data_IF_171613918969
#
_entry.id   IF_171613918969
#
_cell.length_a   1.000
_cell.length_b   1.000
_cell.length_c   1.000
_cell.angle_alpha   90.00
_cell.angle_beta   90.00
_cell.angle_gamma   90.00
#
_symmetry.space_group_name_H-M   'P 1'
#
loop_
_entity.id
_entity.type
_entity.pdbx_description
1 polymer ?
#
# COMPACT_ATOMS: atom_id res chain seq x y z
N UNK A 1 -33.12 -8.52 7.06
CA UNK A 1 -32.81 -7.19 8.04
C UNK A 1 -33.55 -5.85 7.58
N UNK A 2 -33.84 -4.94 8.37
CA UNK A 2 -34.13 -3.68 7.68
C UNK A 2 -32.82 -3.00 7.53
N UNK A 3 -32.02 -2.07 6.36
CA UNK A 3 -30.96 -1.34 6.10
C UNK A 3 -30.60 -0.40 7.29
N UNK A 4 -29.44 -0.46 8.11
CA UNK A 4 -29.67 0.77 8.85
C UNK A 4 -29.20 1.76 8.14
N UNK A 5 -29.56 3.20 8.71
CA UNK A 5 -30.00 4.69 8.30
C UNK A 5 -29.45 5.52 9.47
N UNK A 6 -29.90 6.69 9.22
CA UNK A 6 -29.35 7.90 9.45
C UNK A 6 -30.58 7.62 11.38
N UNK A 7 -31.27 6.65 11.36
CA UNK A 7 -32.50 6.85 12.59
C UNK A 7 -31.08 5.99 13.24
N UNK A 8 -30.40 5.06 13.06
CA UNK A 8 -29.63 4.10 13.60
C UNK A 8 -28.45 4.65 13.80
N UNK A 9 -27.84 5.92 13.63
CA UNK A 9 -26.54 6.33 13.28
C UNK A 9 -25.73 6.13 14.74
N UNK A 10 -26.48 5.70 15.59
CA UNK A 10 -25.08 5.67 17.11
C UNK A 10 -25.37 3.80 17.20
N UNK A 11 -26.28 3.32 16.25
CA UNK A 11 -25.86 1.76 16.47
C UNK A 11 -24.69 1.53 15.54
N UNK A 12 -25.14 2.50 14.17
CA UNK A 12 -23.65 2.50 13.04
C UNK A 12 -22.35 2.10 13.23
N UNK A 13 -23.06 3.84 14.37
CA UNK A 13 -21.41 4.06 15.18
C UNK A 13 -20.61 3.07 16.23
N UNK A 14 -21.36 2.53 17.43
CA UNK A 14 -21.31 1.17 18.12
C UNK A 14 -20.48 0.34 17.08
N UNK A 15 -21.12 -0.23 15.68
CA UNK A 15 -20.84 -1.59 15.21
C UNK A 15 -19.71 -1.05 14.91
N UNK A 16 -19.13 0.14 14.16
CA UNK A 16 -18.08 0.43 13.64
C UNK A 16 -16.66 0.79 14.71
N UNK A 17 -17.07 1.48 16.20
CA UNK A 17 -16.39 0.68 16.79
C UNK A 17 -16.04 -0.37 17.37
N UNK A 18 -16.70 -0.74 17.99
CA UNK A 18 -16.65 -2.40 18.01
C UNK A 18 -15.82 -3.26 16.76
N UNK A 19 -15.78 -3.08 15.75
CA UNK A 19 -14.97 -3.73 14.88
C UNK A 19 -13.27 -2.81 14.81
N UNK A 20 -13.53 -2.01 14.86
CA UNK A 20 -12.17 -1.60 15.47
C UNK A 20 -11.66 -1.74 15.96
N UNK A 21 -11.96 -1.92 17.51
CA UNK A 21 -11.56 -2.47 18.95
C UNK A 21 -11.02 -4.16 18.17
N UNK A 22 -11.74 -4.81 17.95
CA UNK A 22 -11.45 -6.10 17.76
C UNK A 22 -10.27 -6.21 16.27
N UNK A 23 -10.03 -5.67 15.49
CA UNK A 23 -8.86 -5.49 14.82
C UNK A 23 -7.90 -4.91 15.43
N UNK A 24 -8.04 -3.98 16.24
CA UNK A 24 -6.71 -3.83 17.16
C UNK A 24 -6.63 -4.95 18.44
N UNK A 25 -7.21 -5.71 18.94
CA UNK A 25 -6.93 -6.69 19.59
C UNK A 25 -6.14 -7.55 18.87
N UNK A 26 -6.10 -8.15 17.54
CA UNK A 26 -5.46 -9.13 16.90
C UNK A 26 -4.67 -9.12 17.18
N UNK A 27 -3.90 -10.63 17.52
CA UNK A 27 -2.52 -10.78 17.71
C UNK A 27 -1.52 -10.43 16.81
N UNK A 28 -2.28 -10.33 15.27
CA UNK A 28 -1.33 -9.83 14.15
C UNK A 28 -0.90 -8.36 14.08
N UNK A 29 -1.73 -7.78 14.98
CA UNK A 29 -2.09 -6.08 14.98
C UNK A 29 -0.70 -5.52 15.68
N UNK A 30 0.46 -5.78 15.41
CA UNK A 30 1.68 -5.43 16.35
C UNK A 30 2.08 -4.10 16.04
N UNK A 31 1.47 -3.39 14.81
CA UNK A 31 1.75 -2.03 14.65
C UNK A 31 0.49 -1.17 14.27
N UNK A 32 0.47 -0.14 14.73
CA UNK A 32 -0.65 0.61 14.56
C UNK A 32 -1.26 0.79 13.05
N UNK A 33 -0.26 1.33 12.52
CA UNK A 33 0.07 1.43 11.13
C UNK A 33 -0.81 0.19 10.29
N UNK A 34 -0.77 -0.85 10.51
CA UNK A 34 -1.00 -2.35 9.94
C UNK A 34 -2.98 -1.97 10.08
N UNK A 35 -3.63 -1.37 10.78
CA UNK A 35 -4.93 -1.10 10.63
C UNK A 35 -5.14 -0.35 9.83
N UNK A 36 -4.82 -0.10 9.16
CA UNK A 36 -5.04 0.95 7.97
C UNK A 36 -5.19 0.31 6.62
N UNK A 37 -5.21 -0.96 6.09
CA UNK A 37 -5.27 -2.39 5.29
C UNK A 37 -6.77 -2.28 5.68
N UNK A 38 -7.11 -3.67 7.25
CA UNK A 38 -8.38 -3.35 7.22
C UNK A 38 -9.39 -2.69 7.46
N UNK A 39 -9.20 -1.55 7.52
CA UNK A 39 -10.00 -0.30 6.98
C UNK A 39 -10.33 -0.13 5.69
N UNK A 40 -9.37 0.17 5.07
CA UNK A 40 -9.37 0.28 3.61
C UNK A 40 -9.89 -0.51 2.91
N UNK A 41 -9.78 -1.88 3.19
CA UNK A 41 -10.73 -2.83 2.92
C UNK A 41 -12.23 -3.07 3.12
N UNK A 42 -12.42 -2.91 4.36
CA UNK A 42 -13.89 -2.73 4.82
C UNK A 42 -14.72 -1.04 4.44
N UNK A 43 -13.57 0.12 4.11
CA UNK A 43 -14.54 1.14 3.53
C UNK A 43 -15.07 0.52 2.08
N UNK A 44 -13.68 -0.35 1.12
CA UNK A 44 -14.45 -0.58 -0.11
C UNK A 44 -15.23 -1.37 -0.34
N UNK A 45 -15.68 -2.50 0.58
CA UNK A 45 -16.41 -3.04 0.99
C UNK A 45 -18.11 -2.47 0.98
N UNK A 46 -18.11 -1.68 1.64
CA UNK A 46 -19.04 -0.49 1.65
C UNK A 46 -18.89 0.14 0.59
N UNK A 47 -18.23 0.63 -0.16
CA UNK A 47 -18.33 1.46 -1.25
C UNK A 47 -19.22 0.20 -2.56
N UNK A 48 -18.80 -0.75 -2.42
CA UNK A 48 -19.02 -1.92 -3.48
C UNK A 48 -19.90 -2.34 -3.35
N UNK A 49 -20.55 -2.97 -2.05
CA UNK A 49 -21.61 -3.78 -1.85
C UNK A 49 -23.12 -3.38 -0.86
N UNK A 50 -22.53 -1.59 -0.58
CA UNK A 50 -23.73 -1.68 -0.29
C UNK A 50 -24.46 0.01 -0.53
N UNK A 51 -25.59 -0.19 -0.87
CA UNK A 51 -26.07 0.82 -2.34
C UNK A 51 -26.51 2.00 -0.90
N UNK A 52 -26.43 3.20 -1.67
CA UNK A 52 -26.54 4.78 -1.24
C UNK A 52 -28.12 5.12 -1.33
N UNK A 53 -28.43 5.26 -0.05
CA UNK A 53 -29.84 5.38 -0.39
C UNK A 53 -30.06 6.95 0.11
N UNK A 54 -31.38 8.21 0.14
CA UNK A 54 -31.51 9.12 0.89
C UNK A 54 -31.64 8.88 2.71
N UNK A 55 -31.33 7.43 2.79
CA UNK A 55 -32.15 7.11 4.78
C UNK A 55 -30.75 6.19 4.72
N UNK A 56 -29.09 6.24 4.36
CA UNK A 56 -28.31 5.48 4.89
C UNK A 56 -27.13 6.98 4.58
N UNK A 57 -27.53 8.13 3.75
CA UNK A 57 -26.41 8.81 3.17
C UNK A 57 -25.42 9.97 4.35
N UNK A 58 -24.46 10.13 3.81
CA UNK A 58 -24.32 11.67 4.77
C UNK A 58 -22.95 12.21 3.39
N UNK A 59 -23.34 13.86 3.85
CA UNK A 59 -22.60 14.61 3.29
C UNK A 59 -21.26 14.38 3.91
N UNK A 60 -20.01 13.91 2.84
CA UNK A 60 -18.78 14.33 3.37
C UNK A 60 -18.26 15.66 3.65
N UNK A 61 -17.77 16.24 4.70
CA UNK A 61 -17.19 17.67 4.09
C UNK A 61 -15.98 17.92 3.53
N UNK A 62 -15.24 17.17 3.31
CA UNK A 62 -14.00 17.31 2.56
C UNK A 62 -13.98 16.93 1.28
N UNK A 63 -14.62 15.95 1.18
CA UNK A 63 -15.10 15.50 -0.71
C UNK A 63 -16.41 16.40 -1.00
N UNK A 64 -17.03 16.81 0.01
CA UNK A 64 -18.30 17.76 -0.19
C UNK A 64 -19.85 16.41 -1.29
N UNK A 65 -19.16 15.11 -1.49
CA UNK A 65 -19.82 14.17 -2.03
C UNK A 65 -20.97 13.10 -0.84
N UNK A 66 -22.16 12.64 -1.19
CA UNK A 66 -22.65 12.13 -0.58
C UNK A 66 -21.75 10.43 -0.27
N UNK A 67 -21.50 10.24 0.79
CA UNK A 67 -21.06 8.42 0.98
C UNK A 67 -22.29 7.91 2.29
N UNK A 68 -21.68 6.55 2.07
CA UNK A 68 -22.62 5.89 3.15
C UNK A 68 -22.34 6.26 4.37
N UNK A 69 -23.01 6.50 5.58
CA UNK A 69 -23.04 6.95 7.13
C UNK A 69 -21.92 6.45 7.72
N UNK A 70 -21.63 5.00 7.25
CA UNK A 70 -20.30 3.98 8.13
C UNK A 70 -19.34 4.52 8.05
N UNK A 71 -19.32 5.17 6.69
CA UNK A 71 -17.77 5.89 6.25
C UNK A 71 -17.64 6.82 7.18
N UNK A 72 -18.36 7.27 7.84
CA UNK A 72 -18.36 8.79 8.35
C UNK A 72 -17.00 7.99 9.89
N UNK A 73 -17.66 6.93 10.29
CA UNK A 73 -17.08 6.41 11.54
C UNK A 73 -15.91 5.27 11.36
N UNK A 74 -15.68 4.81 10.34
CA UNK A 74 -14.55 4.23 9.63
C UNK A 74 -13.23 4.75 9.02
N UNK A 75 -13.00 5.32 9.92
CA UNK A 75 -11.78 6.41 9.78
C UNK A 75 -11.04 6.86 10.73
N UNK A 76 -9.31 6.61 10.83
CA UNK A 76 -8.75 7.26 11.63
C UNK A 76 -8.90 8.77 12.35
N UNK A 77 -9.17 8.82 13.90
CA UNK A 77 -9.01 10.23 14.34
C UNK A 77 -7.60 10.92 13.50
N UNK A 78 -7.97 12.35 13.52
CA UNK A 78 -6.43 13.30 13.20
C UNK A 78 -5.52 13.26 13.77
N UNK A 79 -5.59 12.88 15.01
CA UNK A 79 -4.89 12.03 15.92
C UNK A 79 -3.58 11.13 15.92
N UNK A 80 -4.48 10.32 15.51
CA UNK A 80 -4.10 8.47 14.87
C UNK A 80 -3.22 8.70 13.45
N UNK A 81 -4.24 9.41 12.66
CA UNK A 81 -3.52 9.95 11.40
C UNK A 81 -1.82 10.43 11.43
N UNK A 82 -2.20 11.49 12.30
CA UNK A 82 -0.87 12.19 12.57
C UNK A 82 0.52 11.70 12.91
N UNK A 83 0.34 10.52 13.82
CA UNK A 83 1.11 9.83 14.60
C UNK A 83 1.59 8.96 13.62
N UNK A 84 0.56 8.23 12.97
CA UNK A 84 0.91 6.76 12.30
C UNK A 84 2.15 7.33 10.87
N UNK A 85 1.49 8.52 10.67
CA UNK A 85 2.22 9.25 9.39
C UNK A 85 3.77 9.89 9.70
N UNK A 86 3.70 10.62 11.12
CA UNK A 86 5.19 11.35 11.22
C UNK A 86 6.26 10.35 11.49
N UNK A 87 6.06 8.99 12.12
CA UNK A 87 6.83 7.89 11.85
C UNK A 87 7.63 7.71 9.97
N UNK A 88 6.61 7.81 9.61
CA UNK A 88 6.98 7.61 8.14
C UNK A 88 7.83 8.61 7.16
N UNK A 89 7.38 9.83 8.11
CA UNK A 89 8.27 11.48 7.21
C UNK A 89 9.60 11.03 8.04
N UNK A 90 9.67 10.81 9.46
CA UNK A 90 11.17 10.72 10.10
C UNK A 90 11.40 9.77 9.24
N UNK A 91 10.86 8.39 9.28
CA UNK A 91 12.14 7.57 8.35
C UNK A 91 12.71 7.58 7.26
N UNK A 92 11.67 8.44 6.50
CA UNK A 92 12.19 8.91 5.29
C UNK A 92 13.18 10.18 5.20
N UNK A 93 13.05 11.21 6.35
CA UNK A 93 13.98 12.23 6.06
C UNK A 93 15.60 11.70 6.49
N UNK A 94 15.28 10.60 7.59
CA UNK A 94 16.34 9.65 7.62
C UNK A 94 16.94 9.16 7.03
N UNK A 95 16.14 8.57 5.81
CA UNK A 95 17.01 7.73 4.52
C UNK A 95 17.67 9.01 3.95
N UNK A 96 16.35 9.98 3.42
CA UNK A 96 17.33 11.13 3.01
C UNK A 96 18.74 11.49 3.31
N UNK A 97 18.67 11.80 4.91
CA UNK A 97 20.54 12.45 5.22
C UNK A 97 21.26 11.47 5.31
N UNK A 98 20.95 9.83 5.30
CA UNK A 98 21.69 8.21 5.61
C UNK A 98 21.93 8.36 4.29
N UNK A 99 22.00 8.83 2.87
CA UNK A 99 21.83 8.37 1.60
C UNK A 99 23.49 7.68 1.42
N UNK A 100 23.50 6.63 1.06
CA UNK A 100 24.65 6.04 0.61
C UNK A 100 24.97 5.97 -0.22
N UNK A 101 26.37 7.04 -0.38
CA UNK A 101 27.05 6.90 -1.73
C UNK A 101 27.53 5.08 -2.40
N UNK A 102 27.34 4.71 -3.06
CA UNK A 102 28.04 3.37 -3.98
C UNK A 102 29.27 3.92 -4.48
N UNK A 103 30.12 3.70 -3.97
CA UNK A 103 31.38 3.91 -4.50
C UNK A 103 32.06 3.42 -5.36
N UNK A 104 31.77 1.84 -5.30
CA UNK A 104 32.02 1.40 -6.31
C UNK A 104 30.63 0.56 -7.35
N UNK A 105 29.91 1.19 -7.90
CA UNK A 105 29.01 1.08 -9.19
C UNK A 105 29.26 -0.32 -9.70
N UNK A 106 30.11 -0.60 -10.77
CA UNK A 106 30.81 -1.35 -11.74
C UNK A 106 30.62 -2.88 -10.83
N UNK A 107 31.20 -3.01 -9.52
CA UNK A 107 31.30 -4.20 -8.70
C UNK A 107 29.71 -4.99 -8.30
N UNK A 108 29.02 -3.59 -8.38
CA UNK A 108 27.73 -4.10 -8.24
C UNK A 108 26.88 -5.09 -9.34
N UNK A 109 27.66 -4.17 -10.92
CA UNK A 109 27.09 -4.48 -11.86
C UNK A 109 27.74 -5.92 -12.16
N UNK A 110 28.89 -6.22 -11.61
CA UNK A 110 30.01 -7.54 -11.51
C UNK A 110 29.02 -8.76 -10.54
N UNK A 111 28.81 -7.92 -9.52
CA UNK A 111 28.51 -9.22 -8.62
C UNK A 111 26.46 -10.05 -9.04
N UNK A 112 25.42 -8.55 -10.25
CA UNK A 112 24.79 -9.22 -10.52
C UNK A 112 25.17 -10.25 -11.74
N UNK A 113 26.12 -9.81 -12.79
CA UNK A 113 26.39 -11.42 -13.78
C UNK A 113 26.58 -12.11 -12.91
N UNK A 114 27.49 -12.38 -12.00
CA UNK A 114 27.72 -13.61 -11.46
C UNK A 114 26.22 -14.20 -10.70
N UNK A 115 26.18 -13.70 -10.27
CA UNK A 115 24.37 -14.01 -9.71
C UNK A 115 23.23 -14.67 -10.83
N UNK A 116 23.83 -14.17 -11.66
CA UNK A 116 22.76 -14.80 -12.44
C UNK A 116 23.29 -16.47 -13.33
N UNK A 117 24.62 -16.21 -12.93
CA UNK A 117 25.29 -17.60 -13.58
C UNK A 117 24.95 -18.75 -12.19
N UNK A 118 24.62 -18.71 -11.24
CA UNK A 118 24.24 -19.46 -9.88
C UNK A 118 23.44 -20.57 -9.82
N UNK A 119 23.16 -21.40 -9.45
CA UNK A 119 22.48 -22.57 -9.79
C UNK A 119 21.02 -22.15 -9.42
N UNK A 120 21.55 -21.38 -8.07
CA UNK A 120 20.14 -21.18 -6.98
C UNK A 120 19.06 -19.83 -7.20
N UNK A 121 18.06 -20.54 -7.04
CA UNK A 121 16.85 -19.61 -7.94
C UNK A 121 16.86 -18.41 -7.21
N UNK A 122 17.56 -18.13 -5.69
CA UNK A 122 17.55 -17.11 -5.33
C UNK A 122 18.50 -16.01 -5.59
N UNK A 123 19.49 -16.60 -6.01
CA UNK A 123 20.23 -15.78 -6.82
C UNK A 123 20.08 -15.10 -7.89
N UNK A 124 19.63 -16.44 -8.97
CA UNK A 124 18.60 -15.89 -10.30
C UNK A 124 18.00 -14.75 -9.94
N UNK A 125 16.97 -14.62 -8.56
CA UNK A 125 15.94 -13.42 -8.56
C UNK A 125 16.42 -12.41 -7.89
N UNK A 126 17.78 -12.28 -7.02
CA UNK A 126 17.96 -11.32 -6.89
C UNK A 126 19.08 -10.93 -8.42
N UNK A 127 19.90 -11.26 -9.07
CA UNK A 127 20.65 -11.06 -9.81
C UNK A 127 19.23 -10.39 -11.21
N UNK A 128 17.94 -10.57 -11.14
CA UNK A 128 17.14 -9.95 -12.09
C UNK A 128 16.97 -8.86 -11.31
N UNK A 129 16.67 -8.88 -9.86
CA UNK A 129 16.16 -7.64 -9.55
C UNK A 129 16.84 -6.40 -9.77
N UNK A 130 18.53 -6.48 -9.31
CA UNK A 130 19.77 -5.48 -9.76
C UNK A 130 19.44 -5.61 -10.98
N UNK A 131 19.68 -6.01 -12.23
CA UNK A 131 19.79 -5.62 -13.40
C UNK A 131 18.48 -5.05 -13.73
N UNK A 132 17.12 -5.29 -13.68
CA UNK A 132 15.71 -4.72 -13.73
C UNK A 132 15.20 -3.96 -13.23
N UNK A 133 15.74 -3.47 -12.01
CA UNK A 133 15.39 -2.35 -11.20
C UNK A 133 13.92 -2.82 -10.33
N UNK A 134 13.30 -3.81 -11.23
CA UNK A 134 12.10 -4.48 -10.58
C UNK A 134 12.01 -5.62 -9.25
N UNK A 135 10.32 -4.77 -8.72
CA UNK A 135 10.63 -5.55 -7.24
C UNK A 135 10.85 -6.98 -6.94
N UNK A 136 11.58 -7.76 -6.03
CA UNK A 136 11.64 -8.92 -5.92
C UNK A 136 10.05 -9.87 -5.75
N UNK A 137 9.38 -9.33 -5.50
CA UNK A 137 7.62 -9.92 -5.55
C UNK A 137 7.20 -9.84 -6.87
N UNK A 138 7.50 -8.96 -7.69
CA UNK A 138 7.28 -9.08 -9.51
C UNK A 138 8.36 -9.81 -9.61
N UNK A 139 9.39 -9.75 -9.76
CA UNK A 139 10.11 -10.83 -10.73
C UNK A 139 9.85 -12.01 -9.96
N UNK A 140 9.44 -12.66 -8.54
CA UNK A 140 8.96 -14.09 -8.11
C UNK A 140 7.82 -14.69 -8.67
N UNK A 141 6.45 -13.56 -8.31
CA UNK A 141 5.23 -13.60 -8.76
C UNK A 141 4.05 -13.01 -9.50
N UNK A 142 5.08 -12.32 -9.85
CA UNK A 142 3.81 -11.14 -11.04
C UNK A 142 4.42 -10.86 -12.61
N UNK A 143 5.64 -11.27 -12.61
CA UNK A 143 6.23 -10.47 -13.80
C UNK A 143 6.24 -11.56 -15.28
N UNK A 144 5.32 -10.70 -15.86
CA UNK A 144 5.72 -11.56 -17.50
C UNK A 144 6.55 -10.93 -18.08
N UNK A 145 7.77 -11.05 -19.21
CA UNK A 145 8.97 -10.52 -19.86
C UNK A 145 8.81 -10.87 -21.16
N UNK A 146 8.42 -9.42 -22.21
CA UNK A 146 8.62 -9.96 -24.10
C UNK A 146 9.71 -9.45 -24.11
N UNK A 147 10.16 -10.42 -25.01
CA UNK A 147 11.32 -9.40 -25.67
C UNK A 147 11.00 -8.34 -26.80
N UNK A 148 11.42 -6.99 -26.01
CA UNK A 148 11.56 -5.98 -27.19
C UNK A 148 12.15 -6.63 -28.20
N UNK A 149 11.88 -6.12 -29.58
CA UNK A 149 13.15 -5.99 -30.24
C UNK A 149 13.86 -4.91 -30.47
N UNK A 150 15.09 -5.00 -30.59
CA UNK A 150 16.48 -4.32 -29.91
C UNK A 150 16.11 -2.86 -30.32
N UNK A 151 16.61 -2.16 -29.29
CA UNK A 151 16.73 -0.62 -29.64
C UNK A 151 17.79 -0.16 -30.54
N UNK A 152 17.60 0.44 -31.81
CA UNK A 152 18.85 0.91 -32.51
C UNK A 152 19.29 1.92 -32.16
N UNK A 153 20.43 1.81 -31.50
CA UNK A 153 21.01 2.97 -31.00
C UNK A 153 21.55 3.65 -32.01
N UNK A 154 21.34 5.07 -32.50
CA UNK A 154 21.36 5.63 -33.94
C UNK A 154 22.82 6.26 -33.22
N UNK A 155 24.20 5.52 -33.29
CA UNK A 155 25.12 6.26 -33.52
C UNK A 155 25.65 7.04 -35.08
N UNK A 156 25.21 7.91 -35.63
CA UNK A 156 25.69 8.57 -36.76
C UNK A 156 27.16 8.98 -36.44
N UNK A 157 27.91 7.79 -37.67
CA UNK A 157 29.37 8.45 -37.30
C UNK A 157 29.77 9.99 -38.11
N UNK A 158 30.79 10.18 -37.23
CA UNK A 158 31.10 11.67 -38.25
C UNK A 158 32.21 11.10 -38.62
#
# INVERSE_FOLDING_TARGET
MRPLGVADEETIAQLCRAEIADWRARPTMVEESSLQEPLRHARNAIREHLLLTTANRWKNPKTKQDEHLALKYLNFSLAEWQRINSDSEERFARRLREQQRIDNPDAIVHLSEDLLRREEWYNLALGVTINTGRRITEVLKTGSSRRRRGIRSGLKGS
#
